data_IF_560970646992
#
_entry.id   IF_560970646992
#
_cell.length_a   1.000
_cell.length_b   1.000
_cell.length_c   1.000
_cell.angle_alpha   90.00
_cell.angle_beta   90.00
_cell.angle_gamma   90.00
#
_symmetry.space_group_name_H-M   'P 1'
#
loop_
_entity.id
_entity.type
_entity.pdbx_description
1 polymer ?
#
# COMPACT_ATOMS: atom_id res chain seq x y z
N UNK A 1 -8.00 -13.37 -0.76
CA UNK A 1 -8.51 -12.52 0.78
C UNK A 1 -8.45 -11.13 0.14
N UNK A 2 -9.59 -10.49 -0.38
CA UNK A 2 -9.67 -8.51 -0.77
C UNK A 2 -9.92 -8.15 0.24
N UNK A 3 -9.28 -7.26 1.04
CA UNK A 3 -9.03 -6.94 2.27
C UNK A 3 -9.94 -5.16 1.87
N UNK A 4 -11.04 -5.18 1.41
CA UNK A 4 -11.39 -3.64 1.17
C UNK A 4 -11.82 -2.51 2.38
N UNK A 5 -11.39 -1.57 2.62
CA UNK A 5 -11.76 -0.69 3.68
C UNK A 5 -12.35 0.54 2.89
N UNK A 6 -14.05 0.24 3.66
CA UNK A 6 -14.64 1.50 3.43
C UNK A 6 -14.28 2.86 2.77
N UNK A 7 -14.75 3.01 1.84
CA UNK A 7 -14.54 4.74 1.03
C UNK A 7 -14.20 5.45 2.08
N UNK A 8 -13.69 6.12 2.59
CA UNK A 8 -13.03 6.97 3.51
C UNK A 8 -12.05 7.12 4.66
N UNK A 9 -12.11 5.38 4.57
CA UNK A 9 -11.10 5.25 6.22
C UNK A 9 -9.81 4.52 5.75
N UNK A 10 -8.93 5.27 6.47
CA UNK A 10 -7.52 5.00 6.49
C UNK A 10 -6.83 3.41 6.78
N UNK A 11 -6.74 2.42 5.53
CA UNK A 11 -6.40 1.11 6.20
C UNK A 11 -5.81 0.89 7.30
N UNK A 12 -5.76 -0.13 8.12
CA UNK A 12 -5.18 0.00 9.30
C UNK A 12 -3.78 -0.71 8.85
N UNK A 13 -2.87 -0.17 9.53
CA UNK A 13 -1.62 -0.56 9.74
C UNK A 13 -1.37 -2.31 9.30
N UNK A 14 -1.88 -2.38 10.44
CA UNK A 14 -2.46 -4.30 10.27
C UNK A 14 -2.70 -4.94 9.57
N UNK A 15 -3.08 -4.56 8.19
CA UNK A 15 -3.22 -5.21 7.38
C UNK A 15 -2.57 -4.86 5.89
N UNK A 16 -1.50 -4.05 6.11
CA UNK A 16 -0.81 -3.46 5.23
C UNK A 16 0.71 -4.54 5.36
N UNK A 17 1.14 -5.08 4.75
CA UNK A 17 2.29 -6.15 4.53
C UNK A 17 3.67 -4.98 5.02
N UNK A 18 4.29 -5.63 6.18
CA UNK A 18 5.32 -5.14 6.54
C UNK A 18 6.65 -4.65 5.58
N UNK A 19 6.73 -5.16 4.37
CA UNK A 19 7.39 -4.60 3.63
C UNK A 19 7.05 -3.10 2.88
N UNK A 20 5.65 -3.00 3.13
CA UNK A 20 4.90 -1.61 2.13
C UNK A 20 4.93 -1.02 3.35
N UNK A 21 4.78 -1.08 4.67
CA UNK A 21 5.38 -0.41 6.11
C UNK A 21 6.67 0.25 5.45
N UNK A 22 7.36 -0.65 6.12
CA UNK A 22 8.81 -0.32 5.61
C UNK A 22 9.17 0.76 4.32
N UNK A 23 8.52 0.31 3.46
CA UNK A 23 8.66 1.00 2.47
C UNK A 23 8.64 2.37 2.26
N UNK A 24 7.08 2.78 2.92
CA UNK A 24 6.20 3.85 3.40
C UNK A 24 7.16 4.83 4.59
N UNK A 25 7.44 4.02 5.39
CA UNK A 25 8.34 4.60 6.56
C UNK A 25 9.65 5.15 5.96
N UNK A 26 10.79 4.35 5.14
CA UNK A 26 11.97 4.83 4.47
C UNK A 26 11.69 6.08 3.60
N UNK A 27 10.67 6.12 2.86
CA UNK A 27 10.34 7.33 2.16
C UNK A 27 9.03 8.46 2.96
N UNK A 28 9.19 8.45 4.05
CA UNK A 28 8.36 9.18 4.65
C UNK A 28 7.00 9.52 4.38
N UNK A 29 6.09 8.69 3.44
CA UNK A 29 4.58 8.34 3.61
C UNK A 29 4.01 7.88 4.76
N UNK A 30 4.23 7.84 5.75
CA UNK A 30 3.67 7.70 6.68
C UNK A 30 2.97 8.40 7.49
N UNK A 31 3.04 9.90 6.83
CA UNK A 31 1.55 10.65 7.12
C UNK A 31 1.14 11.05 5.86
N UNK A 32 1.09 10.45 4.58
CA UNK A 32 0.23 10.10 3.69
C UNK A 32 -0.53 9.09 4.01
N UNK A 33 -1.64 9.03 4.24
CA UNK A 33 -2.68 7.84 4.56
C UNK A 33 -3.03 6.48 3.47
N UNK A 34 -2.70 5.77 4.06
CA UNK A 34 -2.92 4.43 2.97
C UNK A 34 -4.69 4.46 2.62
N UNK A 35 -4.78 4.81 1.87
CA UNK A 35 -6.18 4.30 1.29
C UNK A 35 -6.74 2.80 0.75
N UNK A 36 -5.45 2.77 0.39
CA UNK A 36 -5.93 0.92 -0.42
C UNK A 36 -4.86 0.48 -0.21
N UNK A 37 -5.19 -1.15 -0.23
CA UNK A 37 -4.32 -1.90 0.06
C UNK A 37 -5.01 -3.49 -0.27
N UNK A 38 -3.98 -3.73 -1.79
CA UNK A 38 -4.77 -4.98 -2.60
C UNK A 38 -3.66 -5.94 -2.90
N UNK A 39 -3.99 -7.18 -2.37
CA UNK A 39 -3.11 -7.87 -2.76
C UNK A 39 -3.82 -8.90 -3.96
N UNK A 40 -2.98 -9.58 -4.80
CA UNK A 40 -3.62 -10.36 -6.07
C UNK A 40 -2.19 -11.14 -6.60
N UNK A 41 -3.10 -12.09 -7.43
CA UNK A 41 -2.01 -13.34 -8.23
C UNK A 41 -0.52 -12.46 -8.57
N UNK A 42 -0.40 -11.13 -8.66
CA UNK A 42 0.35 -10.70 -9.45
C UNK A 42 1.96 -10.14 -8.45
N UNK A 43 1.08 -9.35 -7.57
CA UNK A 43 1.81 -8.99 -5.97
C UNK A 43 1.02 -7.74 -5.15
N UNK A 44 1.10 -6.99 -4.86
CA UNK A 44 0.38 -6.07 -3.90
C UNK A 44 0.71 -4.92 -4.55
N UNK A 45 -0.64 -4.10 -4.32
CA UNK A 45 -0.86 -2.44 -4.67
C UNK A 45 -1.08 -1.65 -3.37
N UNK A 46 -0.44 -0.55 -3.22
CA UNK A 46 -0.77 0.48 -2.09
C UNK A 46 -0.81 1.71 -2.84
N UNK A 47 -2.09 2.35 -2.04
CA UNK A 47 -2.52 3.48 -2.90
C UNK A 47 -2.74 4.31 -2.01
N UNK A 48 -2.09 5.75 -1.50
CA UNK A 48 -1.92 6.83 -0.82
C UNK A 48 -3.15 7.72 -1.06
N UNK A 49 -3.47 8.67 0.44
CA UNK A 49 -4.36 10.02 -0.13
C UNK A 49 -4.19 10.57 -0.91
N UNK A 50 -2.92 10.81 -1.29
CA UNK A 50 -2.52 11.87 -1.81
C UNK A 50 -2.82 11.57 -3.81
N UNK A 51 -2.78 10.11 -4.17
CA UNK A 51 -3.11 9.56 -5.38
C UNK A 51 -2.39 8.39 -5.58
N UNK A 52 -0.92 9.23 -5.25
CA UNK A 52 0.47 7.90 -5.40
C UNK A 52 -0.20 6.54 -5.23
N UNK A 53 0.16 5.54 -5.82
CA UNK A 53 0.39 4.07 -6.02
C UNK A 53 1.51 3.62 -6.05
N UNK A 54 1.89 2.34 -5.35
CA UNK A 54 2.57 1.53 -5.25
C UNK A 54 2.57 0.42 -5.48
N UNK A 55 3.10 -0.08 -6.72
CA UNK A 55 3.21 -2.05 -6.50
C UNK A 55 4.55 -2.44 -6.46
N UNK A 56 4.07 -3.57 -5.67
CA UNK A 56 5.20 -4.90 -4.79
C UNK A 56 4.61 -5.98 -5.89
N UNK A 57 5.66 -6.85 -6.10
CA UNK A 57 5.61 -8.27 -6.17
C UNK A 57 5.63 -9.23 -4.91
N UNK A 58 4.75 -10.12 -5.11
CA UNK A 58 4.37 -11.49 -4.25
C UNK A 58 5.84 -11.41 -3.07
N UNK A 59 6.83 -11.11 -3.62
CA UNK A 59 8.12 -11.38 -2.65
C UNK A 59 8.19 -10.01 -1.78
N UNK A 60 7.55 -8.43 -2.07
CA UNK A 60 7.84 -7.36 -2.07
C UNK A 60 8.42 -6.77 -1.91
N UNK A 61 9.16 -6.96 -3.04
CA UNK A 61 10.17 -6.07 -4.07
C UNK A 61 9.02 -5.04 -4.33
N UNK A 62 9.58 -3.88 -4.13
CA UNK A 62 9.22 -2.28 -4.89
C UNK A 62 9.13 -2.58 -6.81
N UNK A 63 8.28 -2.67 -7.55
CA UNK A 63 8.27 -3.06 -9.00
C UNK A 63 7.86 -1.44 -9.54
N UNK A 64 7.04 -0.55 -9.17
CA UNK A 64 6.71 0.94 -10.08
C UNK A 64 5.82 1.37 -8.64
N UNK A 65 5.88 3.01 -9.04
CA UNK A 65 5.10 3.78 -8.57
C UNK A 65 4.36 4.55 -9.25
N UNK A 66 3.01 5.09 -9.25
CA UNK A 66 2.37 5.58 -10.54
C UNK A 66 1.05 7.13 -9.52
N UNK A 67 1.71 7.93 -9.93
CA UNK A 67 0.67 9.28 -9.42
C UNK A 67 -0.34 9.73 -10.17
#
# INVERSE_FOLDING_TARGET
>A
EEVSAKKGQVVPVSIIPGFAVNYLKSHNFVNEGVTKVERDRKGYEIELSTGLSFKFDKKGKFIKADD
#
